data_IF_136441236151
#
_entry.id   IF_136441236151
#
_cell.length_a   1.000
_cell.length_b   1.000
_cell.length_c   1.000
_cell.angle_alpha   90.00
_cell.angle_beta   90.00
_cell.angle_gamma   90.00
#
_symmetry.space_group_name_H-M   'P 1'
#
loop_
_entity.id
_entity.type
_entity.pdbx_description
1 polymer ?
#
# COMPACT_ATOMS: atom_id res chain seq x y z
N UNK A 1 16.00 33.57 9.05
CA UNK A 1 16.43 32.88 7.60
C UNK A 1 16.10 31.19 7.53
N UNK A 2 16.39 30.31 8.31
CA UNK A 2 15.94 28.96 8.40
C UNK A 2 14.33 28.78 8.24
N UNK A 3 13.50 29.91 8.54
CA UNK A 3 11.80 29.77 8.43
C UNK A 3 11.52 30.13 7.01
N UNK A 4 12.40 30.85 6.48
CA UNK A 4 12.14 31.60 4.77
C UNK A 4 12.40 30.58 3.99
N UNK A 5 13.42 29.81 4.51
CA UNK A 5 14.33 28.71 3.29
C UNK A 5 12.90 27.44 3.26
N UNK A 6 12.55 27.11 4.61
CA UNK A 6 12.01 25.64 4.68
C UNK A 6 10.15 26.58 4.21
N UNK A 7 9.89 27.62 4.34
CA UNK A 7 8.63 28.47 3.26
C UNK A 7 9.03 28.39 1.91
N UNK A 8 10.33 28.81 1.46
CA UNK A 8 10.28 28.53 0.12
C UNK A 8 10.62 27.41 -0.59
N UNK A 9 11.14 26.38 -0.07
CA UNK A 9 11.06 25.04 -0.05
C UNK A 9 9.72 24.19 -0.51
N UNK A 10 9.03 24.75 0.59
CA UNK A 10 7.37 24.38 1.04
C UNK A 10 6.73 25.27 -0.77
N UNK A 11 7.18 26.43 -0.83
CA UNK A 11 6.07 27.10 -2.15
C UNK A 11 6.88 26.49 -3.48
N UNK A 12 7.85 26.17 -3.54
CA UNK A 12 8.72 25.27 -4.22
C UNK A 12 7.69 23.66 -4.56
N UNK A 13 7.75 22.82 -3.33
CA UNK A 13 6.90 21.79 -3.58
C UNK A 13 5.78 21.94 -4.30
N UNK A 14 5.26 23.15 -3.88
CA UNK A 14 3.44 23.06 -4.13
C UNK A 14 3.76 23.41 -5.73
N UNK A 15 4.79 24.21 -5.87
CA UNK A 15 4.74 24.68 -7.59
C UNK A 15 4.83 23.42 -8.46
N UNK A 16 5.93 22.81 -8.27
CA UNK A 16 6.31 21.78 -8.95
C UNK A 16 4.81 20.67 -8.38
N UNK A 17 4.24 20.73 -7.90
CA UNK A 17 3.12 19.50 -7.53
C UNK A 17 1.73 19.80 -8.89
N UNK A 18 2.09 21.17 -8.09
CA UNK A 18 0.22 22.01 -8.90
C UNK A 18 0.37 21.98 -10.22
N UNK A 19 1.76 22.11 -11.04
CA UNK A 19 2.05 22.48 -12.39
C UNK A 19 0.99 21.66 -13.50
N UNK A 20 0.04 22.34 -14.31
CA UNK A 20 -1.16 21.26 -14.86
C UNK A 20 -0.37 20.98 -16.50
N UNK A 21 0.81 20.84 -16.45
CA UNK A 21 1.52 20.24 -17.79
C UNK A 21 1.68 18.40 -17.88
N UNK A 22 2.01 18.04 -16.39
CA UNK A 22 2.31 16.26 -16.91
C UNK A 22 0.56 15.52 -16.55
N UNK A 23 0.11 14.60 -17.34
CA UNK A 23 -0.93 14.13 -17.67
C UNK A 23 -0.49 12.33 -17.61
N UNK A 24 -0.57 11.68 -16.55
CA UNK A 24 0.47 10.29 -16.13
C UNK A 24 -1.03 9.31 -17.18
N UNK A 25 -1.78 10.15 -17.83
CA UNK A 25 -2.84 9.12 -18.81
C UNK A 25 -2.28 8.32 -19.82
N UNK A 26 -1.22 9.24 -20.66
CA UNK A 26 -0.46 8.45 -21.71
C UNK A 26 -0.01 7.37 -21.28
N UNK A 27 0.97 6.97 -20.32
CA UNK A 27 1.39 6.01 -20.29
C UNK A 27 0.49 4.60 -20.05
N UNK A 28 -0.38 4.92 -18.70
CA UNK A 28 -1.61 3.52 -18.72
C UNK A 28 -1.86 3.43 -19.76
N UNK A 29 -2.80 4.25 -20.16
CA UNK A 29 -3.34 4.32 -21.86
C UNK A 29 -2.54 3.23 -23.06
N UNK A 30 -1.51 3.31 -23.28
CA UNK A 30 -0.68 2.45 -23.97
C UNK A 30 -0.37 0.75 -22.92
N UNK A 31 -0.24 1.35 -21.63
CA UNK A 31 0.03 -0.59 -21.12
C UNK A 31 -1.24 -1.23 -21.35
N UNK A 32 -2.34 -0.33 -21.33
CA UNK A 32 -3.82 -1.19 -21.56
C UNK A 32 -3.73 -1.78 -22.79
N UNK A 33 -3.69 -0.91 -23.86
CA UNK A 33 -3.50 -1.49 -25.14
C UNK A 33 -2.53 -2.30 -25.67
N UNK A 34 -1.39 -2.36 -24.61
CA UNK A 34 -0.41 -3.59 -25.06
C UNK A 34 -0.68 -4.86 -24.36
N UNK A 35 -1.13 -4.81 -23.56
CA UNK A 35 -1.95 -5.72 -22.51
C UNK A 35 -3.42 -6.63 -23.43
N UNK A 36 -4.49 -5.18 -23.85
CA UNK A 36 -5.36 -5.96 -24.61
C UNK A 36 -5.03 -6.77 -25.94
N UNK A 37 -3.43 -6.28 -26.33
CA UNK A 37 -3.34 -6.64 -27.64
C UNK A 37 -2.00 -8.59 -26.98
N UNK A 38 -1.50 -8.29 -26.21
CA UNK A 38 -0.84 -9.27 -25.30
C UNK A 38 -1.36 -10.38 -25.19
N UNK A 39 -2.31 -10.44 -24.59
CA UNK A 39 -3.23 -11.20 -23.52
C UNK A 39 -4.67 -11.76 -24.02
N UNK A 40 -4.51 -12.87 -24.04
CA UNK A 40 -5.73 -13.93 -24.19
C UNK A 40 -7.08 -13.36 -23.80
N UNK A 41 -8.17 -13.77 -23.78
CA UNK A 41 -9.72 -13.30 -23.43
C UNK A 41 -9.68 -14.09 -21.88
N UNK A 42 -9.14 -15.04 -21.92
CA UNK A 42 -8.79 -16.31 -20.52
C UNK A 42 -8.24 -15.40 -19.43
N UNK A 43 -6.84 -14.74 -20.10
CA UNK A 43 -5.66 -14.14 -19.17
C UNK A 43 -6.50 -12.93 -18.43
N UNK A 44 -7.02 -12.07 -19.43
CA UNK A 44 -8.18 -10.60 -19.27
C UNK A 44 -9.45 -10.64 -18.48
N UNK A 45 -10.06 -12.52 -18.44
CA UNK A 45 -11.08 -12.37 -17.43
C UNK A 45 -10.74 -12.58 -16.20
N UNK A 46 -9.21 -13.42 -15.87
CA UNK A 46 -8.72 -13.51 -14.39
C UNK A 46 -8.19 -12.13 -14.24
N UNK A 47 -7.93 -11.29 -14.22
CA UNK A 47 -8.12 -10.14 -14.05
C UNK A 47 -8.69 -9.08 -13.89
N UNK A 48 -9.53 -9.37 -14.62
CA UNK A 48 -10.44 -8.40 -14.37
C UNK A 48 -11.31 -8.86 -13.61
N UNK A 49 -11.28 -10.35 -13.14
CA UNK A 49 -12.17 -11.14 -12.21
C UNK A 49 -13.62 -10.96 -11.76
N UNK A 50 -14.46 -10.70 -10.83
CA UNK A 50 -16.44 -10.62 -11.28
C UNK A 50 -16.50 -9.07 -10.61
N UNK A 51 -17.51 -8.60 -10.60
CA UNK A 51 -17.96 -7.65 -10.33
C UNK A 51 -19.26 -7.65 -9.25
N UNK A 52 -18.78 -9.09 -8.32
CA UNK A 52 -20.20 -9.18 -8.05
C UNK A 52 -19.73 -8.90 -6.65
N UNK A 53 -19.97 -7.53 -5.59
CA UNK A 53 -19.65 -6.85 -4.46
C UNK A 53 -20.45 -7.83 -3.37
N UNK A 54 -19.44 -7.78 -2.04
CA UNK A 54 -20.87 -8.25 -1.05
C UNK A 54 -21.95 -6.88 -1.23
N UNK A 55 -23.09 -7.85 -0.26
CA UNK A 55 -24.45 -7.31 -0.51
C UNK A 55 -24.31 -5.96 0.50
N UNK A 56 -23.05 -6.04 1.29
CA UNK A 56 -23.72 -5.15 2.86
C UNK A 56 -22.30 -3.42 1.91
N UNK A 57 -21.23 -4.28 0.58
CA UNK A 57 -20.63 -3.00 0.35
C UNK A 57 -20.75 -3.38 -1.14
N UNK A 58 -22.45 -2.70 -1.80
CA UNK A 58 -22.54 -3.25 -2.92
C UNK A 58 -21.83 -2.33 -4.19
N UNK A 59 -21.17 -0.88 -3.70
CA UNK A 59 -20.58 -0.20 -4.61
C UNK A 59 -18.84 0.02 -4.53
N UNK A 60 -18.41 -1.31 -3.88
CA UNK A 60 -17.02 -1.42 -3.35
C UNK A 60 -16.31 -1.85 -4.37
N UNK A 61 -16.80 -3.17 -5.19
CA UNK A 61 -15.89 -4.05 -5.99
C UNK A 61 -16.58 -3.03 -7.36
N UNK A 62 -17.23 -2.22 -7.97
CA UNK A 62 -17.36 -1.70 -9.45
C UNK A 62 -16.24 -0.44 -9.11
N UNK A 63 -16.37 0.57 -8.17
CA UNK A 63 -15.07 1.55 -7.74
C UNK A 63 -14.15 1.03 -8.14
N UNK A 64 -13.47 -0.06 -7.14
CA UNK A 64 -12.03 -0.70 -7.54
C UNK A 64 -11.75 -1.47 -8.56
N UNK A 65 -13.02 -1.94 -9.79
CA UNK A 65 -12.60 -2.41 -11.17
C UNK A 65 -12.73 -1.33 -12.29
N UNK A 66 -13.42 -0.43 -11.79
CA UNK A 66 -13.67 0.67 -12.80
C UNK A 66 -11.97 1.34 -12.52
N UNK A 67 -11.55 1.81 -11.88
CA UNK A 67 -10.16 2.49 -12.05
C UNK A 67 -9.16 1.21 -12.14
N UNK A 68 -8.85 0.22 -11.13
CA UNK A 68 -7.84 -0.67 -11.41
C UNK A 68 -7.83 -1.65 -12.18
N UNK A 69 -9.16 -1.60 -12.98
CA UNK A 69 -9.10 -3.29 -13.68
C UNK A 69 -9.57 -3.90 -13.44
N UNK A 70 -9.60 -4.07 -12.15
CA UNK A 70 -9.64 -5.51 -11.29
C UNK A 70 -10.67 -5.76 -10.62
N UNK A 71 -11.18 -6.73 -10.74
CA UNK A 71 -12.36 -7.38 -10.16
C UNK A 71 -12.53 -8.28 -8.90
N UNK A 72 -13.48 -9.07 -8.41
CA UNK A 72 -13.20 -9.69 -7.29
C UNK A 72 -12.87 -10.70 -7.88
N UNK A 73 -11.81 -11.77 -7.37
CA UNK A 73 -11.43 -13.37 -7.00
C UNK A 73 -11.65 -13.85 -6.07
N UNK A 74 -11.90 -15.33 -6.25
CA UNK A 74 -12.46 -16.57 -5.59
C UNK A 74 -11.29 -17.11 -5.37
N UNK A 75 -11.72 -18.12 -4.50
CA UNK A 75 -10.57 -19.61 -4.39
C UNK A 75 -8.75 -18.72 -3.59
N UNK A 76 -9.26 -17.95 -3.05
CA UNK A 76 -8.27 -16.95 -2.58
C UNK A 76 -7.46 -18.50 -1.37
N UNK A 77 -6.35 -18.41 -0.58
CA UNK A 77 -5.97 -18.82 0.15
C UNK A 77 -4.87 -17.07 1.10
N UNK A 78 -5.59 -16.76 2.30
CA UNK A 78 -4.63 -15.38 2.52
C UNK A 78 -3.88 -15.49 3.92
N UNK A 79 -2.85 -15.42 3.69
CA UNK A 79 -1.91 -15.56 5.60
C UNK A 79 -1.85 -14.08 5.74
N UNK A 80 -2.62 -13.53 6.68
CA UNK A 80 -2.07 -12.22 7.39
C UNK A 80 -1.15 -12.66 8.22
N UNK A 81 0.31 -11.29 7.79
CA UNK A 81 1.38 -11.30 8.76
C UNK A 81 1.51 -10.47 9.54
N UNK A 82 1.98 -10.38 10.81
CA UNK A 82 1.94 -9.44 11.40
C UNK A 82 3.66 -9.09 12.34
N UNK A 83 4.25 -10.25 11.90
CA UNK A 83 5.49 -10.72 12.43
C UNK A 83 6.06 -10.27 11.55
N UNK A 84 7.46 -9.27 11.29
CA UNK A 84 8.23 -9.05 10.36
C UNK A 84 9.36 -10.23 10.07
N UNK A 85 9.55 -10.98 11.26
CA UNK A 85 10.51 -12.25 11.11
C UNK A 85 9.71 -13.13 10.19
N UNK A 86 8.90 -13.59 10.57
CA UNK A 86 7.77 -14.91 10.00
C UNK A 86 7.89 -14.30 8.47
N UNK A 87 7.15 -13.26 8.07
CA UNK A 87 7.48 -12.34 6.54
C UNK A 87 8.57 -12.82 6.20
N UNK A 88 9.95 -12.28 6.70
CA UNK A 88 11.01 -12.72 6.21
C UNK A 88 11.06 -13.92 6.09
N UNK A 89 11.15 -15.24 6.67
CA UNK A 89 11.43 -16.82 6.92
C UNK A 89 10.66 -16.98 5.60
N UNK A 90 8.90 -16.66 5.66
CA UNK A 90 8.04 -17.31 4.48
C UNK A 90 8.84 -16.54 3.02
N UNK A 91 8.65 -15.47 2.79
CA UNK A 91 9.59 -14.61 1.73
C UNK A 91 11.14 -15.43 1.62
N UNK A 92 11.81 -15.84 2.45
CA UNK A 92 12.94 -16.46 1.78
C UNK A 92 13.12 -18.10 1.28
N UNK A 93 11.96 -18.64 1.78
CA UNK A 93 11.58 -20.18 1.57
C UNK A 93 10.61 -19.93 0.19
N UNK A 94 10.10 -19.12 0.21
CA UNK A 94 9.03 -19.12 -1.59
C UNK A 94 10.29 -18.90 -2.25
N UNK A 95 11.01 -18.10 -2.05
CA UNK A 95 11.75 -17.52 -3.25
C UNK A 95 12.92 -18.36 -3.34
N UNK A 96 13.23 -18.95 -2.76
CA UNK A 96 14.48 -20.78 -3.02
C UNK A 96 13.35 -21.71 -3.67
N UNK A 97 12.40 -21.66 -3.16
CA UNK A 97 11.23 -22.68 -4.08
C UNK A 97 11.40 -22.29 -5.56
N UNK A 98 11.16 -20.95 -5.97
CA UNK A 98 11.37 -19.96 -7.59
C UNK A 98 12.06 -21.03 -8.34
N UNK A 99 11.09 -21.51 -9.72
CA UNK A 99 11.64 -22.02 -10.54
C UNK A 99 11.09 -21.16 -11.84
N UNK A 100 10.36 -20.30 -12.36
CA UNK A 100 10.66 -19.95 -13.12
C UNK A 100 10.12 -18.11 -13.38
N UNK A 101 9.74 -16.98 -11.94
CA UNK A 101 9.89 -16.10 -12.22
C UNK A 101 9.50 -15.59 -11.07
N UNK A 102 10.66 -14.83 -10.78
CA UNK A 102 10.34 -13.68 -9.33
C UNK A 102 10.14 -11.78 -9.56
N UNK A 103 8.97 -11.65 -9.60
CA UNK A 103 8.91 -10.45 -9.88
C UNK A 103 8.56 -9.21 -8.42
N UNK A 104 9.38 -8.70 -8.47
CA UNK A 104 9.30 -7.42 -7.43
C UNK A 104 9.12 -6.01 -7.21
N UNK A 105 8.56 -5.58 -6.67
CA UNK A 105 8.44 -4.25 -6.42
C UNK A 105 8.50 -3.79 -5.43
N UNK A 106 9.39 -2.68 -4.89
CA UNK A 106 9.74 -2.02 -3.35
C UNK A 106 9.93 -0.47 -3.57
N UNK A 107 9.26 -0.19 -2.96
CA UNK A 107 9.34 1.56 -2.16
C UNK A 107 10.54 1.56 -1.48
N UNK A 108 10.67 0.83 -0.32
CA UNK A 108 12.33 1.03 0.48
C UNK A 108 12.79 -0.59 0.29
N UNK A 109 14.33 -0.34 0.04
CA UNK A 109 15.38 -1.52 0.50
C UNK A 109 16.40 -0.93 1.52
N UNK A 110 16.38 -1.80 2.48
CA UNK A 110 17.73 -1.05 3.34
C UNK A 110 18.96 -1.83 2.88
N UNK A 111 20.18 -1.48 3.79
CA UNK A 111 21.12 -1.43 3.64
C UNK A 111 21.64 -2.67 4.42
N UNK A 112 21.09 -3.40 5.31
CA UNK A 112 20.93 -4.06 6.23
C UNK A 112 21.48 -5.34 6.34
N UNK A 113 21.09 -6.56 6.80
CA UNK A 113 21.40 -7.94 7.00
C UNK A 113 20.32 -8.72 6.30
N UNK A 114 19.33 -8.22 6.58
CA UNK A 114 17.75 -8.73 5.78
C UNK A 114 18.13 -8.37 4.20
N UNK A 115 18.29 -7.13 4.31
CA UNK A 115 17.80 -7.08 2.75
C UNK A 115 19.43 -7.40 2.13
N UNK A 116 20.26 -7.80 2.35
CA UNK A 116 21.64 -8.16 1.76
C UNK A 116 21.00 -10.09 1.65
N UNK A 117 20.39 -10.42 2.24
CA UNK A 117 20.15 -12.04 2.25
C UNK A 117 19.05 -12.07 0.96
N UNK A 118 17.65 -11.44 0.84
CA UNK A 118 16.87 -10.71 -0.15
C UNK A 118 18.04 -10.91 -1.16
N UNK A 119 19.12 -9.86 -1.35
CA UNK A 119 19.51 -9.72 -2.61
C UNK A 119 20.60 -10.47 -3.06
N UNK A 120 21.15 -11.39 -2.22
CA UNK A 120 21.66 -12.81 -2.44
C UNK A 120 20.80 -13.85 -3.38
N UNK A 121 19.81 -14.18 -2.40
CA UNK A 121 18.75 -14.95 -2.77
C UNK A 121 18.31 -14.73 -4.56
N UNK A 122 17.81 -13.61 -5.03
CA UNK A 122 18.05 -12.96 -5.97
C UNK A 122 18.78 -13.31 -6.83
N UNK A 123 20.22 -13.17 -6.69
CA UNK A 123 21.06 -13.53 -7.80
C UNK A 123 21.33 -15.04 -7.87
N UNK A 124 21.08 -15.77 -6.63
CA UNK A 124 21.57 -17.23 -6.44
C UNK A 124 20.33 -17.83 -7.32
N UNK A 125 18.91 -17.38 -7.57
CA UNK A 125 17.82 -17.59 -8.54
C UNK A 125 17.84 -17.28 -9.72
N UNK A 126 18.23 -16.10 -10.17
CA UNK A 126 18.82 -15.72 -11.39
C UNK A 126 20.00 -17.02 -12.16
N UNK A 127 20.81 -17.23 -11.31
CA UNK A 127 22.08 -17.99 -11.49
C UNK A 127 21.26 -19.42 -12.10
N UNK A 128 20.48 -19.83 -11.32
CA UNK A 128 20.05 -20.78 -11.27
C UNK A 128 18.87 -20.89 -12.84
N UNK A 129 18.72 -19.89 -13.58
CA UNK A 129 18.22 -19.59 -14.50
C UNK A 129 16.65 -19.25 -14.60
N UNK A 130 16.10 -18.45 -13.15
CA UNK A 130 14.92 -17.87 -12.81
C UNK A 130 15.11 -16.82 -13.26
N UNK A 131 14.01 -16.09 -13.98
CA UNK A 131 13.09 -14.77 -14.68
C UNK A 131 13.58 -13.73 -13.79
N UNK A 132 14.44 -13.56 -13.14
CA UNK A 132 14.62 -12.18 -11.79
C UNK A 132 14.34 -11.01 -12.23
N UNK A 133 13.20 -9.76 -11.89
CA UNK A 133 13.04 -8.69 -12.84
C UNK A 133 12.78 -7.74 -11.03
N UNK A 134 13.18 -7.28 -10.89
CA UNK A 134 13.35 -6.18 -9.94
C UNK A 134 13.04 -4.96 -9.85
N UNK A 135 12.23 -3.62 -9.54
CA UNK A 135 11.53 -2.28 -9.87
C UNK A 135 12.17 -2.13 -8.54
N UNK A 136 12.78 -0.92 -8.11
CA UNK A 136 12.66 0.06 -7.01
C UNK A 136 12.71 1.23 -7.22
N UNK A 137 11.49 1.89 -6.42
CA UNK A 137 11.62 3.26 -5.82
C UNK A 137 12.81 4.21 -6.01
N UNK A 138 13.09 5.09 -6.48
CA UNK A 138 14.14 6.00 -6.98
C UNK A 138 15.00 6.46 -6.17
N UNK A 139 14.16 7.26 -5.77
CA UNK A 139 14.54 8.66 -4.20
C UNK A 139 14.72 7.72 -2.95
N UNK A 140 13.95 6.78 -2.59
CA UNK A 140 14.32 6.34 -1.78
C UNK A 140 15.40 5.63 -0.94
N UNK A 141 15.32 4.97 -1.93
CA UNK A 141 16.92 4.25 -2.59
C UNK A 141 18.00 4.59 -2.79
N UNK A 142 18.47 5.61 -3.21
CA UNK A 142 19.74 6.24 -3.83
C UNK A 142 20.97 5.96 -3.18
N UNK A 143 21.15 5.86 -1.94
CA UNK A 143 22.18 5.01 -1.99
C UNK A 143 22.06 3.63 -2.06
N UNK A 144 21.50 3.30 -1.94
CA UNK A 144 21.07 1.41 -1.54
C UNK A 144 21.02 0.86 -2.51
N UNK A 145 20.18 1.83 -3.52
CA UNK A 145 20.25 1.63 -5.15
C UNK A 145 21.26 1.20 -6.23
N UNK A 146 22.21 2.48 -5.79
CA UNK A 146 23.36 2.43 -6.96
C UNK A 146 24.35 0.60 -6.50
N UNK A 147 24.49 0.37 -5.25
CA UNK A 147 25.05 -0.66 -4.96
C UNK A 147 24.71 -1.68 -5.06
N UNK A 148 23.41 -2.38 -4.76
CA UNK A 148 22.15 -3.32 -5.12
C UNK A 148 22.02 -3.66 -6.71
N UNK A 149 21.81 -2.35 -7.24
CA UNK A 149 21.64 -2.56 -8.71
C UNK A 149 23.02 -3.18 -9.31
N UNK A 150 24.00 -2.79 -8.83
CA UNK A 150 25.38 -3.33 -9.84
C UNK A 150 25.45 -5.08 -9.52
N UNK A 151 25.17 -5.33 -7.79
CA UNK A 151 25.52 -6.61 -7.55
C UNK A 151 24.30 -7.22 -8.52
N UNK A 152 22.82 -7.17 -8.51
CA UNK A 152 21.50 -7.70 -8.94
C UNK A 152 22.26 -7.54 -10.81
N UNK A 153 22.47 -6.72 -11.08
CA UNK A 153 23.00 -6.60 -12.77
C UNK A 153 24.20 -7.74 -13.07
N UNK A 154 25.04 -8.06 -12.58
CA UNK A 154 25.67 -8.34 -12.23
C UNK A 154 25.64 -10.38 -12.31
N UNK A 155 24.83 -9.77 -11.23
CA UNK A 155 24.04 -11.92 -11.00
C UNK A 155 22.99 -11.84 -11.71
N UNK A 156 22.76 -11.14 -12.72
CA UNK A 156 21.46 -11.98 -13.63
C UNK A 156 20.37 -11.07 -13.68
N UNK A 157 20.10 -10.21 -12.73
CA UNK A 157 18.89 -10.07 -12.60
C UNK A 157 18.41 -8.32 -13.48
N UNK A 158 17.37 -8.65 -13.96
CA UNK A 158 16.62 -7.60 -14.54
C UNK A 158 16.13 -6.37 -14.23
N UNK A 159 16.87 -4.81 -13.33
CA UNK A 159 16.79 -3.65 -12.66
C UNK A 159 16.16 -2.42 -13.57
N UNK A 160 15.27 -2.06 -12.78
CA UNK A 160 14.58 -0.89 -13.23
C UNK A 160 14.55 -0.29 -12.28
N UNK A 161 14.45 1.05 -12.33
CA UNK A 161 13.57 2.47 -11.36
C UNK A 161 12.55 2.78 -11.80
N UNK A 162 11.54 2.88 -11.20
CA UNK A 162 10.23 3.38 -11.39
C UNK A 162 10.80 4.22 -11.62
N UNK A 163 11.35 5.92 -11.14
CA UNK A 163 10.92 7.51 -11.59
C UNK A 163 12.51 7.58 -12.39
N UNK A 164 12.69 8.09 -14.01
CA UNK A 164 13.84 8.47 -14.04
C UNK A 164 14.61 10.03 -13.39
N UNK A 165 15.80 10.21 -13.30
CA UNK A 165 16.81 10.99 -12.77
C UNK A 165 16.36 12.68 -13.08
N UNK A 166 15.76 12.55 -14.12
CA UNK A 166 15.38 13.87 -15.27
C UNK A 166 13.69 14.37 -14.79
N UNK A 167 12.96 12.98 -14.34
CA UNK A 167 11.67 13.20 -13.41
C UNK A 167 11.66 13.41 -12.04
N UNK A 168 12.98 13.63 -11.36
CA UNK A 168 12.62 13.82 -10.05
C UNK A 168 12.38 15.56 -9.63
N UNK A 169 12.57 16.37 -10.38
CA UNK A 169 12.31 17.73 -10.41
C UNK A 169 10.42 18.01 -10.30
N UNK A 170 9.83 16.96 -11.00
CA UNK A 170 8.55 17.42 -11.82
C UNK A 170 7.23 15.94 -11.11
N UNK A 171 8.31 15.27 -10.44
CA UNK A 171 7.39 13.85 -9.99
C UNK A 171 7.72 13.06 -8.60
N UNK A 172 8.57 14.68 -7.86
CA UNK A 172 9.28 14.15 -6.25
C UNK A 172 8.22 13.38 -5.60
N UNK A 173 6.85 13.97 -5.71
CA UNK A 173 5.90 13.06 -4.70
C UNK A 173 5.55 12.36 -5.54
N UNK A 174 5.28 12.06 -7.02
CA UNK A 174 4.34 10.75 -7.33
C UNK A 174 5.41 9.54 -7.06
N UNK A 175 5.14 8.84 -5.98
CA UNK A 175 6.35 7.39 -5.35
C UNK A 175 5.37 6.28 -5.66
N UNK A 176 6.26 5.36 -6.20
CA UNK A 176 6.00 3.87 -6.01
C UNK A 176 5.84 3.41 -4.78
N UNK A 177 4.58 3.46 -3.85
CA UNK A 177 4.94 2.84 -2.89
C UNK A 177 4.29 1.93 -2.40
N UNK A 178 4.07 1.55 -3.84
CA UNK A 178 3.65 -0.75 -3.74
C UNK A 178 4.77 -1.32 -3.33
N UNK A 179 4.49 -2.60 -3.01
CA UNK A 179 5.30 -3.42 -1.96
C UNK A 179 4.74 -4.86 -2.34
N UNK A 180 4.90 -5.39 -3.95
CA UNK A 180 4.84 -6.56 -4.43
C UNK A 180 5.49 -7.41 -4.90
N UNK A 181 6.00 -9.15 -4.54
CA UNK A 181 6.35 -9.97 -4.81
C UNK A 181 5.35 -10.78 -5.77
N UNK A 182 6.05 -11.47 -6.74
CA UNK A 182 5.07 -12.77 -7.51
C UNK A 182 5.91 -13.36 -7.91
N UNK A 183 5.81 -15.04 -7.15
CA UNK A 183 6.78 -16.44 -7.69
C UNK A 183 6.06 -16.83 -8.68
N UNK A 184 6.65 -17.68 -9.26
CA UNK A 184 5.88 -18.01 -10.41
C UNK A 184 4.35 -18.16 -10.94
N UNK A 185 4.19 -16.85 -10.77
CA UNK A 185 2.86 -16.68 -10.92
C UNK A 185 2.13 -17.30 -10.16
N UNK A 186 2.39 -17.75 -8.89
CA UNK A 186 1.52 -18.84 -7.53
C UNK A 186 1.28 -18.11 -6.49
N UNK A 187 2.48 -17.49 -6.11
CA UNK A 187 2.25 -16.84 -4.94
C UNK A 187 2.85 -14.99 -4.95
N UNK A 188 1.98 -14.72 -4.23
CA UNK A 188 2.35 -13.49 -3.98
C UNK A 188 2.36 -12.78 -2.24
N UNK A 189 3.01 -11.35 -2.41
CA UNK A 189 2.92 -10.62 -1.24
C UNK A 189 2.63 -9.35 -1.25
N UNK A 190 2.17 -8.67 -0.85
CA UNK A 190 1.60 -7.12 -0.54
C UNK A 190 1.60 -7.03 0.57
N UNK A 191 1.14 -5.10 1.23
CA UNK A 191 1.13 -4.90 2.17
C UNK A 191 2.16 -3.86 2.72
N UNK A 192 2.18 -3.72 4.22
CA UNK A 192 2.83 -2.35 4.62
C UNK A 192 4.30 -2.46 4.39
N UNK A 193 5.00 -4.08 4.75
CA UNK A 193 5.98 -4.02 4.92
C UNK A 193 6.85 -4.28 3.75
N UNK A 194 8.00 -2.90 4.10
CA UNK A 194 9.70 -2.86 2.97
C UNK A 194 10.43 -4.45 3.16
N UNK A 195 11.64 -4.00 2.86
CA UNK A 195 12.75 -5.24 3.22
C UNK A 195 13.87 -3.99 3.60
N UNK A 196 13.94 -4.67 4.83
CA UNK A 196 14.80 -3.78 6.00
C UNK A 196 14.83 -4.52 7.41
N UNK A 197 15.81 -4.32 7.85
CA UNK A 197 15.62 -5.17 9.32
C UNK A 197 14.76 -4.65 10.33
N UNK A 198 14.37 -3.30 9.91
CA UNK A 198 13.46 -2.25 10.78
C UNK A 198 11.80 -3.24 10.73
N UNK A 199 11.91 -3.41 9.59
CA UNK A 199 10.18 -4.36 9.24
C UNK A 199 10.66 -5.51 9.89
N UNK A 200 11.49 -6.51 9.90
CA UNK A 200 11.89 -7.48 10.00
C UNK A 200 11.83 -8.01 11.56
N UNK A 201 12.42 -6.81 12.17
CA UNK A 201 12.88 -7.02 13.34
C UNK A 201 12.43 -6.08 14.48
N UNK A 202 11.67 -4.84 14.07
CA UNK A 202 11.56 -3.91 14.51
C UNK A 202 10.46 -3.18 15.26
N UNK A 203 9.73 -3.24 13.55
CA UNK A 203 8.06 -2.31 13.22
C UNK A 203 7.45 -3.64 13.66
N UNK A 204 6.19 -2.96 14.07
CA UNK A 204 4.51 -3.61 14.16
C UNK A 204 4.17 -3.26 12.44
N UNK A 205 3.82 -4.36 11.77
CA UNK A 205 3.48 -3.95 10.45
C UNK A 205 2.62 -4.90 9.77
N UNK A 206 1.54 -4.98 8.88
CA UNK A 206 0.82 -5.77 8.47
C UNK A 206 1.23 -5.76 7.05
N UNK A 207 1.40 -7.12 6.63
CA UNK A 207 1.54 -7.72 5.20
C UNK A 207 0.59 -9.14 4.67
N UNK A 208 0.34 -9.43 3.65
CA UNK A 208 -0.07 -10.74 3.16
C UNK A 208 1.09 -11.35 2.06
N UNK A 209 0.23 -12.95 2.32
CA UNK A 209 0.84 -13.82 1.39
C UNK A 209 -0.15 -14.66 0.94
N UNK A 210 -0.17 -14.41 -0.53
CA UNK A 210 -1.57 -14.57 -1.13
C UNK A 210 -1.75 -15.88 -2.21
N UNK A 211 -2.20 -16.72 -2.14
CA UNK A 211 -2.16 -17.70 -3.57
C UNK A 211 -4.01 -17.65 -4.28
N UNK A 212 -3.63 -18.14 -5.21
CA UNK A 212 -5.30 -17.89 -6.14
C UNK A 212 -5.25 -16.82 -6.96
N UNK A 213 -6.32 -16.61 -7.63
CA UNK A 213 -6.86 -15.79 -8.24
C UNK A 213 -6.23 -14.10 -7.99
N UNK A 214 -6.33 -13.51 -6.90
CA UNK A 214 -5.48 -12.30 -7.04
C UNK A 214 -4.11 -11.95 -6.87
N UNK A 215 -3.75 -13.51 -7.07
CA UNK A 215 -2.33 -12.98 -7.45
C UNK A 215 -2.40 -13.00 -8.93
N UNK A 216 -2.76 -13.55 -9.86
CA UNK A 216 -2.72 -12.33 -11.00
C UNK A 216 -3.05 -10.98 -11.34
N UNK A 217 -3.59 -10.40 -10.26
CA UNK A 217 -4.05 -8.79 -10.31
C UNK A 217 -2.34 -8.12 -9.27
N UNK A 218 -2.12 -8.76 -8.85
CA UNK A 218 -0.67 -8.43 -8.20
C UNK A 218 0.39 -8.44 -9.01
N UNK A 219 0.22 -9.25 -10.14
CA UNK A 219 1.26 -9.59 -11.36
C UNK A 219 0.65 -8.99 -12.72
N UNK A 220 -0.01 -8.34 -12.89
CA UNK A 220 -1.17 -7.56 -13.61
C UNK A 220 -0.01 -5.49 -13.13
N UNK A 221 0.07 -5.47 -12.32
CA UNK A 221 0.16 -4.50 -11.12
C UNK A 221 1.41 -4.69 -11.54
N UNK A 222 2.32 -5.17 -11.17
CA UNK A 222 3.91 -5.48 -11.57
C UNK A 222 4.18 -5.30 -12.79
N UNK A 223 3.91 -5.90 -13.81
CA UNK A 223 3.81 -5.66 -15.13
C UNK A 223 3.86 -4.70 -15.88
N UNK A 224 2.61 -3.83 -15.42
CA UNK A 224 2.32 -2.12 -15.14
C UNK A 224 3.50 -1.36 -14.49
N UNK A 225 4.07 -1.65 -13.67
CA UNK A 225 5.32 -1.04 -13.09
C UNK A 225 6.38 -1.26 -13.85
N UNK A 226 6.21 -2.60 -13.95
CA UNK A 226 7.90 -1.95 -15.35
C UNK A 226 7.60 -1.71 -16.13
N UNK A 227 6.70 -1.35 -16.97
CA UNK A 227 6.02 -1.20 -18.14
C UNK A 227 6.78 0.69 -18.18
N UNK A 228 6.08 0.73 -17.15
CA UNK A 228 5.93 2.77 -16.55
C UNK A 228 7.49 3.11 -16.92
N UNK A 229 8.34 1.77 -16.35
CA UNK A 229 9.85 1.94 -16.24
C UNK A 229 11.03 1.82 -16.68
N UNK A 230 9.77 1.83 -18.28
CA UNK A 230 10.99 1.32 -19.59
C UNK A 230 11.06 0.36 -20.06
N UNK A 231 10.38 -0.93 -19.17
CA UNK A 231 10.65 -2.54 -19.22
C UNK A 231 9.83 -2.80 -20.72
N UNK A 232 10.78 -4.02 -20.96
CA UNK A 232 10.22 -4.54 -22.39
C UNK A 232 8.95 -5.88 -21.98
N UNK A 233 8.30 -5.71 -22.61
CA UNK A 233 7.27 -6.62 -21.88
C UNK A 233 7.64 -7.71 -23.30
N UNK A 234 6.63 -9.13 -23.65
CA UNK A 234 6.92 -9.93 -24.12
C UNK A 234 5.95 -9.82 -24.85
N UNK A 235 5.34 -10.29 -26.09
CA UNK A 235 4.55 -9.83 -26.92
C UNK A 235 3.23 -11.26 -26.43
N UNK A 236 3.74 -12.18 -26.15
CA UNK A 236 2.77 -13.07 -25.40
C UNK A 236 2.56 -12.99 -23.71
N UNK A 237 1.53 -12.36 -23.01
CA UNK A 237 1.59 -12.68 -21.89
C UNK A 237 1.07 -14.21 -21.16
N UNK A 238 0.37 -14.52 -21.61
CA UNK A 238 -0.43 -15.68 -21.27
C UNK A 238 0.51 -16.52 -20.30
N UNK A 239 1.73 -16.88 -20.37
CA UNK A 239 2.29 -17.34 -19.48
C UNK A 239 2.99 -16.81 -17.77
N UNK A 240 2.35 -15.61 -17.90
CA UNK A 240 2.58 -14.98 -17.32
C UNK A 240 1.09 -14.96 -16.15
N UNK A 241 0.30 -15.37 -16.41
CA UNK A 241 -1.20 -16.06 -15.80
C UNK A 241 -1.28 -17.39 -15.83
N UNK A 242 -0.85 -18.24 -15.46
CA UNK A 242 -1.02 -19.80 -15.64
C UNK A 242 -2.32 -20.42 -14.93
N UNK A 243 -3.34 -21.19 -14.90
CA UNK A 243 -4.26 -21.32 -14.66
C UNK A 243 -4.95 -21.81 -13.61
N UNK A 244 -6.00 -21.35 -13.05
CA UNK A 244 -5.46 -21.32 -10.82
C UNK A 244 -5.67 -23.07 -10.70
N UNK A 245 -6.57 -24.08 -11.77
CA UNK A 245 -6.58 -25.78 -11.33
C UNK A 245 -5.29 -26.14 -11.31
N UNK A 246 -4.88 -25.71 -12.42
CA UNK A 246 -2.86 -26.63 -12.73
C UNK A 246 -1.80 -26.14 -11.36
N UNK A 247 -1.96 -25.01 -10.34
CA UNK A 247 -1.36 -24.24 -9.32
C UNK A 247 -2.08 -24.99 -7.90
N UNK A 248 -3.31 -25.33 -7.61
CA UNK A 248 -3.71 -25.19 -6.43
C UNK A 248 -4.43 -26.84 -6.06
N UNK A 249 -3.90 -27.59 -5.77
CA UNK A 249 -3.84 -29.01 -5.22
C UNK A 249 -4.91 -28.72 -4.08
N UNK A 250 -5.67 -27.61 -3.80
CA UNK A 250 -6.12 -27.21 -2.80
C UNK A 250 -7.70 -27.03 -2.99
N UNK A 251 -8.70 -27.59 -1.36
CA UNK A 251 -9.80 -27.22 -1.52
C UNK A 251 -10.29 -25.82 -1.79
N UNK A 252 -11.47 -25.45 -2.52
CA UNK A 252 -11.89 -23.88 -2.78
C UNK A 252 -11.97 -23.35 -1.52
N UNK A 253 -11.11 -22.45 -1.44
CA UNK A 253 -11.62 -21.46 -0.34
C UNK A 253 -12.07 -20.37 -1.13
N UNK A 254 -13.29 -20.32 0.00
CA UNK A 254 -14.17 -19.18 -0.12
C UNK A 254 -13.38 -17.42 -0.61
N UNK A 255 -12.86 -17.68 0.29
CA UNK A 255 -11.77 -16.06 0.18
C UNK A 255 -12.03 -15.56 -0.78
N UNK A 256 -12.83 -14.83 -0.85
CA UNK A 256 -13.06 -13.80 -2.41
C UNK A 256 -11.94 -12.50 -1.57
N UNK A 257 -10.83 -12.12 -2.66
CA UNK A 257 -10.02 -10.83 -2.64
C UNK A 257 -10.01 -10.44 -4.33
N UNK A 258 -10.16 -8.48 -3.44
CA UNK A 258 -9.95 -7.86 -5.08
C UNK A 258 -8.97 -6.82 -4.44
N UNK A 259 -7.81 -6.48 -5.90
CA UNK A 259 -6.67 -5.79 -5.65
C UNK A 259 -7.12 -4.29 -6.27
N UNK A 260 -7.26 -3.73 -4.94
CA UNK A 260 -7.13 -1.97 -5.75
C UNK A 260 -5.50 -1.47 -5.58
N UNK A 261 -5.47 -1.02 -6.80
CA UNK A 261 -4.49 0.28 -6.99
C UNK A 261 -4.54 1.68 -7.29
N UNK A 262 -3.76 2.28 -6.49
CA UNK A 262 -4.38 3.83 -6.70
C UNK A 262 -3.02 4.42 -7.93
N UNK A 263 -3.33 5.24 -8.12
CA UNK A 263 -2.12 6.16 -9.43
C UNK A 263 -2.44 7.61 -9.61
N UNK A 264 -1.08 8.38 -9.48
CA UNK A 264 -1.23 9.78 -9.82
C UNK A 264 -2.16 10.03 -10.76
N UNK A 265 -3.23 11.17 -10.76
CA UNK A 265 -3.99 11.24 -12.12
C UNK A 265 -5.00 10.83 -12.04
N UNK A 266 -5.32 9.57 -11.72
CA UNK A 266 -6.69 8.85 -11.74
C UNK A 266 -7.73 10.13 -10.92
N UNK A 267 -9.08 10.15 -11.41
CA UNK A 267 -10.00 11.11 -10.94
C UNK A 267 -11.65 10.09 -11.12
N UNK A 268 -11.93 8.99 -9.87
CA UNK A 268 -11.39 9.56 -8.68
C UNK A 268 -10.55 8.41 -8.47
N UNK A 269 -9.96 8.81 -6.90
CA UNK A 269 -8.80 7.78 -6.58
C UNK A 269 -9.93 6.85 -6.44
N UNK A 270 -9.60 5.40 -6.93
CA UNK A 270 -9.67 4.09 -6.37
C UNK A 270 -9.95 3.44 -4.95
N UNK A 271 -8.92 4.30 -4.12
CA UNK A 271 -8.47 3.72 -2.55
C UNK A 271 -9.66 4.74 -1.66
N UNK A 272 -9.14 6.45 -1.89
CA UNK A 272 -9.41 7.09 -1.45
C UNK A 272 -11.77 6.48 -1.70
N UNK A 273 -12.04 6.10 -2.70
CA UNK A 273 -13.59 5.82 -2.54
C UNK A 273 -13.91 5.01 -2.21
N UNK A 274 -12.94 3.52 -2.26
CA UNK A 274 -13.32 2.04 -1.07
C UNK A 274 -13.41 2.70 0.23
N UNK A 275 -12.55 3.59 0.80
CA UNK A 275 -12.76 4.29 2.04
C UNK A 275 -14.03 4.61 2.17
N UNK A 276 -14.13 5.90 1.91
CA UNK A 276 -16.06 6.77 1.51
C UNK A 276 -17.37 5.29 1.75
N UNK A 277 -16.69 4.18 0.63
CA UNK A 277 -17.95 3.29 0.67
C UNK A 277 -17.72 2.64 1.56
N UNK A 278 -16.90 1.93 2.25
CA UNK A 278 -16.64 1.24 3.50
C UNK A 278 -16.99 1.69 4.58
N UNK A 279 -16.92 3.23 4.71
CA UNK A 279 -17.48 4.20 5.79
C UNK A 279 -19.25 4.34 5.76
N UNK A 280 -19.35 4.55 4.71
CA UNK A 280 -21.18 4.91 4.24
C UNK A 280 -21.69 3.56 4.82
N UNK A 281 -21.65 2.65 4.26
CA UNK A 281 -21.86 1.15 4.35
C UNK A 281 -21.88 0.15 5.78
N UNK A 282 -21.11 0.71 6.92
CA UNK A 282 -20.63 -0.15 8.19
C UNK A 282 -21.71 -0.08 8.92
N UNK A 283 -22.28 -0.85 9.91
CA UNK A 283 -22.95 -0.42 10.34
C UNK A 283 -22.81 -0.80 12.51
N UNK A 284 -21.43 -1.30 12.28
CA UNK A 284 -21.32 -1.94 13.89
C UNK A 284 -20.16 -0.97 13.75
N UNK A 285 -18.61 -1.35 13.30
CA UNK A 285 -17.62 -0.51 13.68
C UNK A 285 -16.68 -0.37 12.40
N UNK A 286 -15.95 0.57 12.33
CA UNK A 286 -14.48 0.98 11.08
C UNK A 286 -13.47 0.66 12.48
N UNK A 287 -12.34 0.14 12.20
CA UNK A 287 -11.32 0.16 12.62
C UNK A 287 -10.45 0.66 12.19
N UNK A 288 -9.52 1.29 12.09
CA UNK A 288 -8.22 1.75 11.18
C UNK A 288 -6.78 1.82 11.85
N UNK A 289 -5.85 1.08 11.45
CA UNK A 289 -4.26 1.31 11.91
C UNK A 289 -3.64 1.62 10.58
N UNK A 290 -3.00 2.76 10.73
CA UNK A 290 -1.88 3.85 10.01
C UNK A 290 -1.02 4.34 10.69
N UNK A 291 0.43 4.67 10.02
CA UNK A 291 1.50 5.41 10.66
C UNK A 291 0.86 6.91 10.84
N UNK A 292 0.07 7.25 9.96
CA UNK A 292 -0.44 8.69 9.94
C UNK A 292 -2.17 9.01 9.70
N UNK A 293 -2.35 9.75 9.85
CA UNK A 293 -3.69 10.53 9.73
C UNK A 293 -3.78 11.78 8.79
N UNK A 294 -3.89 11.92 8.08
CA UNK A 294 -3.69 13.47 7.60
C UNK A 294 -4.80 13.02 6.07
N UNK A 295 -6.16 12.98 6.34
CA UNK A 295 -6.90 12.88 5.32
C UNK A 295 -7.53 13.79 4.03
N UNK A 296 -7.80 13.75 3.60
CA UNK A 296 -8.76 14.47 2.10
C UNK A 296 -9.76 14.95 3.34
N UNK A 297 -9.93 16.16 2.28
CA UNK A 297 -11.33 16.85 3.47
C UNK A 297 -12.32 16.39 2.98
N UNK A 298 -12.68 15.02 1.91
CA UNK A 298 -14.02 14.34 1.89
C UNK A 298 -13.92 13.35 2.35
N UNK A 299 -12.98 12.78 2.74
CA UNK A 299 -12.24 11.11 3.87
C UNK A 299 -12.79 11.67 4.97
N UNK A 300 -12.34 13.23 5.37
CA UNK A 300 -12.30 13.65 6.95
C UNK A 300 -13.71 13.73 7.25
N UNK A 301 -14.43 14.55 6.75
CA UNK A 301 -15.94 14.74 6.50
C UNK A 301 -17.06 13.56 7.08
N UNK A 302 -16.31 12.48 6.08
CA UNK A 302 -17.25 11.25 5.88
C UNK A 302 -16.61 10.60 6.98
N UNK A 303 -15.72 10.23 7.72
CA UNK A 303 -15.28 9.14 8.71
C UNK A 303 -16.40 9.99 10.12
N UNK A 304 -15.92 11.34 9.86
CA UNK A 304 -16.60 12.09 11.24
C UNK A 304 -18.48 12.39 10.96
N UNK A 305 -19.06 11.90 10.12
CA UNK A 305 -20.15 11.74 9.79
C UNK A 305 -20.61 10.35 10.23
N UNK A 306 -20.08 8.97 10.02
CA UNK A 306 -19.83 7.92 10.11
C UNK A 306 -20.18 7.99 11.98
N UNK A 307 -19.17 7.99 12.44
CA UNK A 307 -19.05 8.85 14.08
C UNK A 307 -19.86 8.98 14.44
N UNK A 308 -20.82 10.62 14.42
CA UNK A 308 -21.69 11.17 14.40
C UNK A 308 -22.99 9.98 14.23
N UNK A 309 -23.07 9.53 13.52
CA UNK A 309 -24.02 8.63 12.63
C UNK A 309 -24.70 6.83 14.52
N UNK A 310 -23.18 7.08 14.77
CA UNK A 310 -23.17 6.21 15.73
C UNK A 310 -22.55 4.79 15.64
N UNK A 311 -21.23 4.74 14.49
CA UNK A 311 -20.35 3.87 14.34
C UNK A 311 -18.97 4.15 15.04
N UNK A 312 -19.26 2.87 15.41
CA UNK A 312 -17.58 2.70 16.48
C UNK A 312 -16.53 2.87 15.40
N UNK A 313 -15.78 4.15 15.24
CA UNK A 313 -15.05 4.55 14.48
C UNK A 313 -13.69 4.87 15.50
N UNK A 314 -12.71 3.78 15.57
CA UNK A 314 -11.11 3.80 16.12
C UNK A 314 -10.37 3.99 15.28
N UNK A 315 -9.52 4.82 15.57
CA UNK A 315 -7.94 4.98 14.68
C UNK A 315 -6.76 4.69 15.36
N UNK A 316 -5.37 4.10 15.16
CA UNK A 316 -4.99 3.91 15.90
C UNK A 316 -3.47 4.28 15.25
N UNK A 317 -2.58 4.85 15.80
CA UNK A 317 -1.61 5.54 15.54
C UNK A 317 -0.20 5.49 16.43
N UNK A 318 0.92 5.67 15.67
CA UNK A 318 2.35 5.57 16.75
C UNK A 318 2.09 6.65 17.57
N UNK A 319 2.35 6.16 19.28
CA UNK A 319 2.33 7.13 19.78
C UNK A 319 3.76 8.49 19.69
N UNK A 320 5.31 7.35 19.34
CA UNK A 320 6.45 8.44 18.95
C UNK A 320 6.64 7.99 17.53
N UNK A 321 6.17 9.12 16.66
CA UNK A 321 7.18 9.59 15.02
C UNK A 321 8.41 8.67 14.79
N UNK A 322 8.73 8.44 13.73
CA UNK A 322 9.93 8.36 13.37
C UNK A 322 10.80 9.67 13.47
N UNK A 323 11.81 9.71 13.37
CA UNK A 323 12.94 10.68 13.43
C UNK A 323 12.79 11.81 11.92
N UNK A 324 12.86 11.42 10.82
CA UNK A 324 12.69 11.70 9.51
C UNK A 324 11.34 12.27 9.31
N UNK A 325 10.24 11.32 9.92
CA UNK A 325 8.64 11.96 10.09
C UNK A 325 8.19 12.40 11.03
N UNK A 326 8.92 13.21 11.89
CA UNK A 326 8.90 13.53 13.56
C UNK A 326 7.87 15.01 13.20
N UNK A 327 7.56 15.48 11.77
CA UNK A 327 6.56 16.79 11.95
C UNK A 327 5.28 16.33 11.66
N UNK A 328 5.10 14.79 11.05
CA UNK A 328 3.96 13.76 11.08
C UNK A 328 3.07 14.28 12.55
N UNK A 329 3.36 13.97 13.54
CA UNK A 329 2.69 14.00 15.10
C UNK A 329 1.91 14.81 15.24
N UNK A 330 2.97 16.22 15.23
CA UNK A 330 1.91 17.42 15.43
C UNK A 330 0.67 17.81 14.25
N UNK A 331 1.12 17.44 12.84
CA UNK A 331 0.27 17.76 12.37
C UNK A 331 -0.78 16.45 11.98
N UNK A 332 -1.12 15.22 11.87
CA UNK A 332 -2.33 14.05 13.01
C UNK A 332 -2.56 14.90 14.02
N UNK A 333 -2.07 14.74 14.86
CA UNK A 333 -3.02 15.78 16.39
C UNK A 333 -3.39 16.91 15.89
N UNK A 334 -3.05 17.80 14.90
CA UNK A 334 -4.14 18.72 14.29
C UNK A 334 -5.68 18.51 13.54
N UNK A 335 -6.08 17.42 14.37
CA UNK A 335 -7.49 16.88 13.31
C UNK A 335 -8.34 16.20 14.66
N UNK A 336 -7.16 15.91 15.65
CA UNK A 336 -7.69 14.82 16.92
C UNK A 336 -9.36 15.92 17.36
N UNK A 337 -9.14 16.59 17.95
CA UNK A 337 -10.11 17.56 18.78
C UNK A 337 -11.33 17.37 17.86
N UNK A 338 -11.56 17.85 16.25
CA UNK A 338 -12.65 18.10 15.86
C UNK A 338 -13.12 16.28 15.44
N UNK A 339 -12.39 15.41 15.24
CA UNK A 339 -12.47 13.93 15.15
C UNK A 339 -13.16 13.29 16.60
N UNK A 340 -12.40 13.79 17.86
CA UNK A 340 -12.81 13.24 19.14
C UNK A 340 -14.46 13.83 19.36
N UNK A 341 -14.64 15.57 18.84
CA UNK A 341 -15.89 16.06 19.21
C UNK A 341 -16.83 14.99 18.07
N UNK A 342 -16.51 14.85 16.98
CA UNK A 342 -17.53 13.88 15.90
C UNK A 342 -17.93 12.41 17.11
N UNK A 343 -17.04 11.90 17.85
CA UNK A 343 -17.06 10.41 18.36
C UNK A 343 -15.99 9.49 17.80
N UNK A 344 -15.48 10.16 17.08
CA UNK A 344 -13.99 9.20 16.83
C UNK A 344 -12.87 8.98 17.92
N UNK A 345 -12.36 7.18 18.14
CA UNK A 345 -11.58 7.14 18.97
C UNK A 345 -9.95 6.98 18.18
N UNK A 346 -9.09 7.96 19.00
CA UNK A 346 -7.86 7.66 18.94
C UNK A 346 -7.19 6.99 19.49
N UNK A 347 -6.36 5.77 19.34
CA UNK A 347 -5.52 5.34 19.92
C UNK A 347 -4.25 5.33 19.69
N UNK A 348 -3.09 5.97 20.58
CA UNK A 348 -1.80 5.97 20.81
C UNK A 348 -0.61 4.85 20.92
N UNK A 349 -0.13 4.23 19.96
CA UNK A 349 0.61 2.96 20.25
C UNK A 349 1.78 2.91 20.92
N UNK A 350 2.10 2.51 22.04
CA UNK A 350 3.41 2.57 22.49
C UNK A 350 4.42 1.41 22.07
N UNK A 351 5.52 1.13 23.01
CA UNK A 351 6.36 0.08 22.36
C UNK A 351 7.10 0.49 21.14
N UNK A 352 6.65 -0.46 20.17
CA UNK A 352 6.91 -0.48 18.50
C UNK A 352 6.27 0.31 17.97
N UNK A 353 7.23 0.73 16.56
CA UNK A 353 6.34 1.83 15.59
C UNK A 353 5.50 1.05 14.98
N UNK A 354 4.30 1.49 15.03
CA UNK A 354 3.12 0.87 14.37
C UNK A 354 3.43 1.87 12.49
N UNK A 355 3.64 0.90 11.58
CA UNK A 355 3.26 1.28 10.34
C UNK A 355 2.57 0.24 9.79
N UNK A 356 1.21 -0.46 10.25
CA UNK A 356 0.14 -0.88 9.62
C UNK A 356 -0.41 0.28 8.00
N UNK A 357 -0.98 -0.46 7.65
CA UNK A 357 -2.30 0.24 6.72
C UNK A 357 -3.21 -0.69 6.32
N UNK A 358 -4.17 -0.88 7.53
CA UNK A 358 -5.17 -1.82 7.62
C UNK A 358 -6.59 -0.96 8.11
N UNK A 359 -7.38 -1.37 7.59
CA UNK A 359 -9.39 -1.30 8.31
C UNK A 359 -9.56 -2.53 7.87
N UNK A 360 -10.82 -2.57 8.87
CA UNK A 360 -11.40 -3.65 9.10
C UNK A 360 -13.53 -3.29 9.83
N UNK A 361 -14.09 -3.83 9.13
CA UNK A 361 -15.30 -3.04 8.98
C UNK A 361 -16.38 -4.59 9.55
N UNK A 362 -17.18 -4.44 10.10
CA UNK A 362 -18.28 -5.14 10.33
C UNK A 362 -17.80 -6.55 10.65
N UNK A 363 -17.29 -7.28 10.27
CA UNK A 363 -16.41 -8.60 10.74
C UNK A 363 -16.90 -9.05 9.03
N UNK A 364 -16.75 -8.14 8.25
CA UNK A 364 -16.87 -8.95 6.70
C UNK A 364 -15.72 -8.46 5.85
N UNK A 365 -15.26 -7.61 5.86
CA UNK A 365 -14.29 -6.57 4.97
C UNK A 365 -13.26 -6.24 5.66
N UNK A 366 -12.16 -6.86 4.92
CA UNK A 366 -10.39 -6.11 5.79
C UNK A 366 -9.83 -5.55 4.46
N UNK A 367 -9.47 -4.42 4.61
CA UNK A 367 -8.20 -3.75 3.58
C UNK A 367 -7.20 -4.31 4.41
N UNK A 368 -5.91 -4.65 3.73
CA UNK A 368 -4.73 -4.59 4.20
C UNK A 368 -3.47 -4.26 3.05
N UNK A 369 -3.03 -3.35 2.88
CA UNK A 369 -2.69 -3.07 1.69
C UNK A 369 -0.89 -1.70 2.02
N UNK A 370 -0.66 -0.93 1.15
CA UNK A 370 0.71 -0.25 1.17
C UNK A 370 0.05 1.33 1.42
N UNK A 371 -1.00 1.53 1.54
CA UNK A 371 -1.93 2.90 1.44
C UNK A 371 -1.69 3.62 2.70
N UNK A 372 -0.98 4.70 3.05
CA UNK A 372 -1.04 5.55 4.17
C UNK A 372 -2.60 5.96 3.97
N UNK A 373 -3.07 6.00 5.49
CA UNK A 373 -4.45 7.26 5.66
C UNK A 373 -4.08 8.49 5.29
N UNK A 374 -3.23 9.11 3.91
CA UNK A 374 -2.91 10.22 4.54
C UNK A 374 -3.45 11.15 2.72
N UNK A 375 -3.49 12.51 2.30
CA UNK A 375 -3.25 13.05 1.42
C UNK A 375 -2.53 12.94 -0.24
N UNK A 376 -1.24 12.37 0.23
CA UNK A 376 -0.24 11.99 -0.47
C UNK A 376 -0.36 10.27 -0.98
N UNK A 377 -0.51 9.67 0.06
CA UNK A 377 -0.82 8.20 -0.40
C UNK A 377 -2.08 8.11 -1.24
N UNK A 378 -3.31 8.90 -1.16
CA UNK A 378 -5.23 8.97 -1.34
C UNK A 378 -4.48 9.43 -2.82
N UNK A 379 -3.65 10.30 -3.06
CA UNK A 379 -4.10 11.76 -4.40
C UNK A 379 -2.57 11.29 -5.47
N UNK A 380 -1.86 10.96 -4.91
CA UNK A 380 -0.44 11.19 -5.32
C UNK A 380 0.85 9.88 -5.29
N UNK A 381 0.61 9.07 -4.66
CA UNK A 381 1.39 7.70 -4.76
C UNK A 381 0.41 6.33 -5.66
N UNK A 382 1.63 5.62 -6.23
CA UNK A 382 1.20 4.38 -6.48
C UNK A 382 1.17 3.49 -5.52
N UNK A 383 0.10 3.06 -5.55
CA UNK A 383 0.04 2.07 -4.26
C UNK A 383 -1.33 1.24 -4.43
N UNK A 384 -0.59 0.11 -3.47
CA UNK A 384 -1.52 -1.61 -3.93
C UNK A 384 -2.29 -1.32 -2.67
N UNK A 385 -4.04 -1.97 -2.40
CA UNK A 385 -4.45 -2.51 -1.11
C UNK A 385 -5.42 -4.15 -1.47
N UNK A 386 -5.21 -4.71 -0.57
CA UNK A 386 -5.98 -6.04 -1.10
C UNK A 386 -7.25 -6.06 0.18
N UNK A 387 -8.48 -5.42 -0.56
CA UNK A 387 -9.75 -5.63 -0.05
C UNK A 387 -9.98 -7.45 -0.57
N UNK A 388 -10.43 -7.82 1.24
CA UNK A 388 -10.72 -9.29 1.75
C UNK A 388 -12.21 -9.11 1.99
N UNK A 389 -13.10 -9.76 1.30
CA UNK A 389 -14.26 -10.36 1.42
C UNK A 389 -14.70 -11.14 2.19
N UNK A 390 -13.98 -11.96 3.49
CA UNK A 390 -13.97 -12.76 3.68
C UNK A 390 -14.19 -13.22 5.23
N UNK A 391 -15.44 -13.45 6.39
CA UNK A 391 -15.29 -13.28 7.37
C UNK A 391 -14.03 -13.71 8.23
N UNK A 392 -13.46 -14.80 8.16
CA UNK A 392 -12.70 -15.48 9.21
C UNK A 392 -11.17 -14.63 9.02
N UNK A 393 -10.86 -13.53 7.88
CA UNK A 393 -9.73 -12.91 7.85
C UNK A 393 -10.08 -11.48 8.48
N UNK A 394 -11.77 -11.05 8.32
CA UNK A 394 -12.02 -10.03 8.81
C UNK A 394 -11.94 -10.17 10.35
N UNK A 395 -12.54 -11.44 10.95
CA UNK A 395 -12.46 -11.94 12.50
C UNK A 395 -11.32 -11.58 13.37
N UNK A 396 -10.43 -12.39 12.46
CA UNK A 396 -8.85 -12.06 12.59
C UNK A 396 -8.26 -10.64 12.34
N UNK A 397 -8.18 -10.02 11.69
CA UNK A 397 -7.99 -8.66 11.69
C UNK A 397 -8.08 -7.85 12.69
N UNK A 398 -9.49 -8.17 13.08
CA UNK A 398 -10.53 -7.13 14.30
C UNK A 398 -9.49 -7.92 15.74
N UNK A 399 -9.27 -9.01 15.93
CA UNK A 399 -8.33 -9.59 16.69
C UNK A 399 -6.93 -9.41 17.23
N UNK A 400 -6.45 -8.69 15.80
CA UNK A 400 -5.17 -8.29 15.89
C UNK A 400 -5.13 -6.65 16.16
N UNK A 401 -6.27 -5.89 15.82
CA UNK A 401 -6.65 -4.28 16.39
C UNK A 401 -6.91 -4.51 17.70
N UNK A 402 -7.44 -4.98 18.17
CA UNK A 402 -7.83 -5.31 19.51
C UNK A 402 -6.74 -5.58 20.43
N UNK A 403 -5.62 -6.05 19.73
CA UNK A 403 -4.98 -7.26 21.13
C UNK A 403 -3.43 -6.05 20.52
N UNK A 404 -3.64 -5.03 19.52
CA UNK A 404 -2.53 -4.40 19.52
C UNK A 404 -2.92 -2.80 20.06
N UNK A 405 -4.79 -2.88 20.53
CA UNK A 405 -4.84 -1.38 21.24
C UNK A 405 -4.62 -1.56 22.96
N UNK A 406 -4.56 -3.12 23.68
CA UNK A 406 -3.80 -2.90 24.71
C UNK A 406 -2.88 -2.29 25.58
N UNK A 407 -1.71 -2.18 23.93
CA UNK A 407 -0.90 -1.45 24.38
C UNK A 407 -0.53 0.08 23.96
N UNK A 408 -2.01 0.49 23.36
CA UNK A 408 -2.21 1.74 23.29
C UNK A 408 -2.69 2.99 24.46
N UNK A 409 -2.34 3.96 24.65
CA UNK A 409 -2.97 4.82 25.21
C UNK A 409 -4.16 5.84 24.73
N UNK A 410 -5.33 5.73 24.94
CA UNK A 410 -6.50 6.32 24.17
C UNK A 410 -6.11 8.11 24.52
N UNK A 411 -6.29 8.77 23.37
CA UNK A 411 -6.23 10.18 23.26
C UNK A 411 -7.60 10.95 24.21
N UNK A 412 -7.70 11.80 24.44
CA UNK A 412 -9.09 12.51 25.03
C UNK A 412 -9.16 13.93 25.13
N UNK A 413 -9.83 14.63 25.28
CA UNK A 413 -10.22 15.75 24.62
C UNK A 413 -9.45 16.79 26.18
N UNK A 414 -9.57 16.10 27.43
CA UNK A 414 -8.35 16.91 28.45
C UNK A 414 -7.29 17.21 27.84
N UNK A 415 -6.65 16.21 27.27
CA UNK A 415 -5.10 16.11 26.97
C UNK A 415 -4.64 17.15 25.74
N UNK A 416 -5.69 17.20 25.12
CA UNK A 416 -5.82 18.27 24.19
C UNK A 416 -5.45 19.95 24.78
N UNK A 417 -6.65 19.66 25.92
CA UNK A 417 -6.27 21.20 26.77
C UNK A 417 -4.96 21.87 27.18
N UNK A 418 -4.62 20.91 27.61
CA UNK A 418 -2.92 21.05 27.86
C UNK A 418 -1.50 21.33 26.65
N UNK A 419 -2.25 21.22 26.03
CA UNK A 419 -1.15 21.48 24.80
C UNK A 419 -0.79 22.52 24.49
N UNK A 420 0.64 23.54 24.74
CA UNK A 420 0.99 24.07 24.78
C UNK A 420 0.42 25.60 23.48
N UNK A 421 0.09 26.93 24.00
CA UNK A 421 -0.07 27.43 22.43
C UNK A 421 0.77 27.50 21.32
N UNK A 422 2.30 27.18 21.45
CA UNK A 422 3.07 27.05 20.18
C UNK A 422 2.61 26.29 19.57
N UNK A 423 2.57 25.12 20.38
CA UNK A 423 2.40 23.95 19.46
C UNK A 423 0.97 23.61 18.73
N UNK A 424 0.09 24.70 19.35
CA UNK A 424 -1.37 24.61 18.92
C UNK A 424 -1.16 25.26 17.03
N UNK A 425 -0.34 26.18 17.99
CA UNK A 425 0.27 27.01 16.11
C UNK A 425 1.30 26.51 15.45
N UNK A 426 1.87 25.77 15.47
CA UNK A 426 2.34 24.44 14.86
C UNK A 426 1.85 23.78 13.90
N UNK A 427 0.90 23.05 14.83
CA UNK A 427 -0.47 22.34 14.39
C UNK A 427 -1.41 22.78 13.34
N UNK A 428 -1.37 24.32 13.66
CA UNK A 428 -2.20 24.76 12.61
C UNK A 428 -1.83 24.92 11.42
N UNK A 429 0.10 25.27 11.64
CA UNK A 429 1.15 25.91 10.29
C UNK A 429 0.70 24.72 9.47
N UNK A 430 1.21 23.54 9.83
CA UNK A 430 1.55 22.39 9.10
C UNK A 430 0.20 21.83 8.42
N UNK A 431 -0.85 22.34 8.93
CA UNK A 431 -2.48 21.53 8.58
C UNK A 431 -2.68 22.66 7.27
N UNK A 432 -2.27 23.94 6.89
CA UNK A 432 -2.13 24.79 5.78
C UNK A 432 -1.44 24.02 4.69
N UNK A 433 0.09 23.00 4.87
CA UNK A 433 0.36 21.94 3.83
C UNK A 433 0.16 20.51 3.73
N UNK A 434 -0.66 20.23 4.72
CA UNK A 434 -1.68 18.80 4.62
C UNK A 434 -1.83 17.96 3.17
N UNK A 435 -1.77 18.82 2.42
CA UNK A 435 -2.37 17.96 0.82
C UNK A 435 -0.94 18.13 -0.19
N UNK A 436 0.42 18.59 0.90
CA UNK A 436 1.69 18.42 -0.06
C UNK A 436 2.43 17.87 0.76
N UNK A 437 2.41 17.68 2.43
CA UNK A 437 3.19 16.82 3.12
C UNK A 437 2.55 15.09 2.63
#
# INVERSE_FOLDING_TARGET
MVTLIILLALGLIVWLNFHPHWRPEILDARFKADLASGTSPGVRRRIEGCREAPEQYPGIADIAAGASGTGVTSGNKVEVITDGARKYTLLMHDLDAARETIHMEYFLFGFDKGSRDVVNMLVKKAAEGVKVRFVSDNLMNFPTYYRYRHILKKGGVEVLRFTKPWDLLHRSNFRNHRKIVVIDSRVAYTGGMNISDRYFLRWRDTHLRIEGGAVAQLQYLFLNSWHTSGGRLPKDWDPFFPLPDEALGAAPSSCRVQIVADEPGLSPHPVEECFMEALEHSKKYFFLQSPYFVPTKRLLDRIKEAARSGLDVRVMLPAKPEKITAFMKPLHESYYRECLLAGIRFFEKGGEFIHSKTFVADDTLSCIGSSNFDCRSLLMAYEANALIYDRQTALLNRQIFLADQQDCTEVTLSQLESVPWRDRLLQRVLRLFASVL
#
